data_IF_377759344341
#
_entry.id   IF_377759344341
#
_cell.length_a   1.000
_cell.length_b   1.000
_cell.length_c   1.000
_cell.angle_alpha   90.00
_cell.angle_beta   90.00
_cell.angle_gamma   90.00
#
_symmetry.space_group_name_H-M   'P 1'
#
loop_
_entity.id
_entity.type
_entity.pdbx_description
1 polymer ?
#
# COMPACT_ATOMS: atom_id res chain seq x y z
N UNK A 1 -12.64 2.55 -10.54
CA UNK A 1 -13.83 1.67 -9.74
C UNK A 1 -12.90 0.60 -9.58
N UNK A 2 -12.70 0.25 -8.58
CA UNK A 2 -12.13 -0.52 -7.63
C UNK A 2 -13.00 -2.24 -8.17
N UNK A 3 -12.73 -3.30 -8.37
CA UNK A 3 -13.90 -4.31 -8.59
C UNK A 3 -14.92 -4.61 -6.73
N UNK A 4 -15.94 -4.92 -6.90
CA UNK A 4 -16.20 -4.99 -5.06
C UNK A 4 -16.26 -6.32 -5.00
N UNK A 5 -15.67 -6.73 -5.76
CA UNK A 5 -15.07 -8.51 -5.42
C UNK A 5 -13.71 -8.90 -4.90
N UNK A 6 -12.83 -7.58 -4.75
CA UNK A 6 -11.48 -7.93 -4.62
C UNK A 6 -11.36 -8.24 -2.71
N UNK A 7 -10.42 -9.03 -2.84
CA UNK A 7 -10.29 -9.73 -1.58
C UNK A 7 -8.95 -8.86 -1.23
N UNK A 8 -9.24 -8.07 -0.17
CA UNK A 8 -8.42 -6.84 0.40
C UNK A 8 -6.75 -7.96 1.36
N UNK A 9 -7.71 -8.67 1.77
CA UNK A 9 -6.58 -9.65 2.40
C UNK A 9 -5.51 -10.11 2.22
N UNK A 10 -6.18 -10.71 0.96
CA UNK A 10 -5.13 -11.86 -0.02
C UNK A 10 -4.62 -10.98 -0.88
N UNK A 11 -5.00 -9.28 -1.27
CA UNK A 11 -4.13 -8.49 -2.02
C UNK A 11 -2.86 -7.96 -1.06
N UNK A 12 -3.09 -7.60 0.21
CA UNK A 12 -2.65 -7.48 1.13
C UNK A 12 -1.32 -8.08 1.66
N UNK A 13 -1.89 -9.79 1.20
CA UNK A 13 -0.85 -10.64 1.92
C UNK A 13 0.09 -10.84 0.37
N UNK A 14 -0.22 -10.64 -0.45
CA UNK A 14 0.23 -10.40 -2.04
C UNK A 14 1.33 -9.40 -2.10
N UNK A 15 0.90 -8.48 -1.71
CA UNK A 15 1.82 -6.92 -1.61
C UNK A 15 2.59 -6.91 -0.76
N UNK A 16 2.70 -7.19 0.11
CA UNK A 16 3.43 -7.80 1.64
C UNK A 16 5.06 -9.18 0.89
N UNK A 17 4.50 -10.24 0.48
CA UNK A 17 5.36 -11.05 0.19
C UNK A 17 6.30 -9.77 -1.33
N UNK A 18 5.39 -9.31 -1.91
CA UNK A 18 5.89 -8.83 -2.88
C UNK A 18 7.34 -7.61 -3.00
N UNK A 19 7.13 -6.82 -2.02
CA UNK A 19 7.95 -6.00 -1.64
C UNK A 19 9.32 -6.56 -0.76
N UNK A 20 9.18 -7.86 -0.60
CA UNK A 20 10.52 -8.83 0.00
C UNK A 20 11.16 -7.95 1.81
N UNK A 21 12.27 -7.62 2.07
CA UNK A 21 12.83 -7.39 2.73
C UNK A 21 12.68 -5.94 2.97
N UNK A 22 12.41 -5.45 1.66
CA UNK A 22 12.46 -3.99 1.44
C UNK A 22 11.38 -3.29 1.76
N UNK A 23 11.10 -3.20 2.63
CA UNK A 23 9.41 -2.51 3.30
C UNK A 23 9.22 -0.65 2.44
N UNK A 24 8.80 0.02 1.53
CA UNK A 24 8.74 1.02 1.47
C UNK A 24 8.84 2.18 2.48
N UNK A 25 9.28 2.66 2.48
CA UNK A 25 9.74 4.18 3.76
C UNK A 25 9.57 5.43 3.12
N UNK A 26 9.03 6.61 4.05
CA UNK A 26 8.52 7.59 3.93
C UNK A 26 6.58 7.66 3.19
N UNK A 27 5.83 8.59 3.23
CA UNK A 27 4.53 8.62 3.39
C UNK A 27 3.78 8.27 1.76
N UNK A 28 4.67 9.40 1.08
CA UNK A 28 4.11 9.40 -0.41
C UNK A 28 5.30 8.38 -0.97
N UNK A 29 6.21 7.83 -0.90
CA UNK A 29 6.96 7.39 -1.40
C UNK A 29 6.73 5.90 -1.13
N UNK A 30 6.42 5.61 -0.26
CA UNK A 30 5.83 4.31 0.24
C UNK A 30 4.39 4.01 -0.78
N UNK A 31 3.56 5.39 -1.04
CA UNK A 31 2.26 5.29 -2.06
C UNK A 31 2.54 4.60 -2.61
N UNK A 32 3.65 5.54 -4.02
CA UNK A 32 4.10 5.33 -5.27
C UNK A 32 4.69 3.35 -5.43
N UNK A 33 5.46 3.30 -4.28
CA UNK A 33 5.77 1.89 -4.53
C UNK A 33 5.26 0.58 -4.34
N UNK A 34 3.76 1.19 -3.28
CA UNK A 34 2.94 -0.13 -3.37
C UNK A 34 2.01 0.19 -4.50
N UNK A 35 1.35 1.23 -4.96
CA UNK A 35 0.67 1.08 -6.20
C UNK A 35 1.47 0.85 -7.31
N UNK A 36 2.58 1.45 -8.07
CA UNK A 36 3.50 0.70 -8.94
C UNK A 36 3.61 -1.08 -8.79
N UNK A 37 3.83 -1.64 -7.39
CA UNK A 37 3.66 -2.97 -7.11
C UNK A 37 2.44 -3.81 -7.91
N UNK A 38 1.26 -2.66 -7.38
CA UNK A 38 -0.22 -3.35 -7.26
C UNK A 38 -0.79 -3.16 -9.23
N UNK A 39 0.39 -2.15 -10.01
CA UNK A 39 -0.08 -2.29 -11.77
C UNK A 39 1.10 -3.96 -11.66
N UNK A 40 1.88 -3.51 -11.29
CA UNK A 40 3.05 -4.84 -11.69
C UNK A 40 2.20 -6.07 -11.58
N UNK A 41 1.61 -6.40 -10.60
CA UNK A 41 1.23 -7.93 -10.49
C UNK A 41 -0.31 -8.37 -10.48
N UNK A 42 -0.82 -7.16 -11.27
CA UNK A 42 -2.72 -7.21 -11.37
C UNK A 42 -3.39 -6.66 -12.54
N UNK A 43 -2.15 -5.72 -13.24
CA UNK A 43 -2.45 -5.19 -14.54
C UNK A 43 -3.61 -4.14 -13.99
N UNK A 44 -3.57 -3.88 -13.00
CA UNK A 44 -4.41 -2.66 -12.83
C UNK A 44 -4.32 -1.23 -13.08
N UNK A 45 -4.26 0.04 -13.58
CA UNK A 45 -4.45 1.06 -13.58
C UNK A 45 -3.51 1.63 -13.08
N UNK A 46 -2.97 2.81 -13.31
CA UNK A 46 -2.78 3.72 -12.25
C UNK A 46 -3.72 4.42 -11.18
N UNK A 47 -4.62 4.86 -12.03
CA UNK A 47 -5.26 5.56 -11.19
C UNK A 47 -6.26 4.24 -9.98
N UNK A 48 -6.49 3.13 -10.44
CA UNK A 48 -7.60 1.95 -9.85
C UNK A 48 -6.19 1.78 -8.54
N UNK A 49 -4.39 1.17 -9.02
CA UNK A 49 -3.71 1.30 -8.02
C UNK A 49 -3.63 2.44 -6.97
N UNK A 50 -3.78 3.39 -7.12
CA UNK A 50 -3.53 4.68 -6.48
C UNK A 50 -4.97 4.41 -5.50
N UNK A 51 -6.18 4.40 -6.10
CA UNK A 51 -7.54 4.69 -4.80
C UNK A 51 -8.04 3.39 -3.95
N UNK A 52 -6.69 2.38 -4.80
CA UNK A 52 -6.99 0.97 -3.82
C UNK A 52 -5.99 0.93 -2.48
N UNK A 53 -4.68 1.55 -2.81
CA UNK A 53 -4.52 1.97 -2.05
C UNK A 53 -4.72 2.56 -1.16
N UNK A 54 -5.27 3.78 -1.32
CA UNK A 54 -6.04 5.05 -0.08
C UNK A 54 -7.17 3.52 0.49
N UNK A 55 -7.75 3.07 -0.48
CA UNK A 55 -8.82 2.27 0.47
C UNK A 55 -8.06 1.07 1.11
N UNK A 56 -7.12 0.94 1.00
CA UNK A 56 -6.12 -0.10 1.97
C UNK A 56 -5.62 0.46 3.12
N UNK A 57 -5.53 1.71 3.03
CA UNK A 57 -5.26 2.61 4.17
C UNK A 57 -6.30 3.02 5.03
N UNK A 58 -7.37 3.40 4.21
CA UNK A 58 -8.12 3.69 5.12
C UNK A 58 -8.93 2.76 5.76
N UNK A 59 -8.88 1.44 5.52
CA UNK A 59 -9.64 0.10 5.98
C UNK A 59 -8.54 -0.52 7.10
N UNK A 60 -7.20 0.22 7.39
CA UNK A 60 -6.54 -0.59 8.19
C UNK A 60 -5.54 -1.14 7.69
N UNK A 61 -5.34 -1.76 6.38
CA UNK A 61 -5.15 -3.22 5.53
C UNK A 61 -2.99 -2.77 5.67
N UNK A 62 -3.15 -0.52 5.63
CA UNK A 62 -1.59 -0.28 5.41
C UNK A 62 -1.86 0.89 6.52
N UNK A 63 -1.07 0.82 7.36
CA UNK A 63 -0.31 1.82 7.90
C UNK A 63 0.80 2.67 8.44
N UNK A 64 0.39 3.84 7.72
CA UNK A 64 1.87 4.61 8.29
C UNK A 64 2.24 4.78 9.56
N UNK A 65 3.50 4.36 10.20
CA UNK A 65 4.01 4.81 11.57
C UNK A 65 4.84 6.17 11.75
N UNK A 66 4.79 6.35 11.14
CA UNK A 66 5.55 8.58 11.12
C UNK A 66 3.95 9.03 10.72
N UNK A 67 4.16 10.27 10.75
CA UNK A 67 3.58 11.16 10.72
C UNK A 67 2.94 11.99 8.95
N UNK A 68 2.15 11.52 8.73
CA UNK A 68 2.03 11.79 7.08
C UNK A 68 1.84 13.45 6.68
N UNK A 69 2.10 14.52 7.79
CA UNK A 69 1.82 15.93 8.09
C UNK A 69 3.31 16.35 8.31
N UNK A 70 4.74 15.76 8.78
CA UNK A 70 5.81 16.24 8.66
C UNK A 70 6.39 15.69 7.51
N UNK A 71 7.01 16.94 6.64
CA UNK A 71 7.72 16.84 4.91
C UNK A 71 9.14 15.73 5.26
N UNK A 72 9.39 15.09 6.49
CA UNK A 72 10.78 14.70 6.69
C UNK A 72 10.80 13.50 7.01
N UNK A 73 9.97 12.18 7.34
CA UNK A 73 9.43 10.86 7.60
C UNK A 73 10.12 10.37 6.53
N UNK A 74 11.47 10.79 6.38
CA UNK A 74 11.21 10.08 5.08
C UNK A 74 12.20 8.76 5.65
N UNK A 75 12.38 7.70 6.98
CA UNK A 75 12.73 7.02 7.85
C UNK A 75 11.78 5.83 7.90
N UNK A 76 10.41 6.56 8.25
CA UNK A 76 9.54 6.19 8.83
C UNK A 76 8.87 4.96 8.38
N UNK A 77 8.54 3.74 8.69
CA UNK A 77 8.08 2.57 7.55
C UNK A 77 6.49 2.38 8.20
N UNK A 78 5.65 1.14 7.21
CA UNK A 78 4.82 0.81 7.31
C UNK A 78 4.91 -0.55 7.43
N UNK A 79 3.47 0.01 8.62
CA UNK A 79 3.05 -1.81 8.66
C UNK A 79 1.85 -2.40 7.77
N UNK A 80 2.05 -3.43 7.44
CA UNK A 80 1.27 -3.62 6.60
C UNK A 80 0.83 -5.48 7.31
N UNK A 81 -0.72 -5.23 7.19
CA UNK A 81 -1.28 -6.70 7.45
C UNK A 81 -2.54 -7.24 7.25
N UNK A 82 -2.46 -8.38 7.03
CA UNK A 82 -3.81 -8.71 6.25
C UNK A 82 -5.28 -9.44 7.17
N UNK A 83 -4.67 -8.82 8.34
CA UNK A 83 -5.63 -9.12 9.92
C UNK A 83 -6.15 -8.00 10.11
N UNK A 84 -6.18 -6.98 9.80
CA UNK A 84 -6.67 -5.33 9.97
C UNK A 84 -8.10 -5.45 10.34
#
# INVERSE_FOLDING_TARGET
MIPEDIDLQQLTADLKNALGPGEPIGYLRGKSVMRNLLVDLRGFSQLEAEELIDTMETRGFLRFLGDPTERSVADAHWDISPHA
#
